data_IF_002928738502
#
_entry.id   IF_002928738502
#
_cell.length_a   1.000
_cell.length_b   1.000
_cell.length_c   1.000
_cell.angle_alpha   90.00
_cell.angle_beta   90.00
_cell.angle_gamma   90.00
#
_symmetry.space_group_name_H-M   'P 1'
#
loop_
_entity.id
_entity.type
_entity.pdbx_description
1 polymer ?
#
# COMPACT_ATOMS: atom_id res chain seq x y z
N UNK A 1 -7.42 1.40 27.54
CA UNK A 1 -9.22 1.79 26.74
C UNK A 1 -9.99 0.46 27.14
N UNK A 2 -11.25 1.05 26.89
CA UNK A 2 -12.57 0.26 26.67
C UNK A 2 -12.85 0.65 25.60
N UNK A 3 -12.85 -0.36 24.48
CA UNK A 3 -13.29 -0.17 23.05
C UNK A 3 -15.09 -0.82 23.28
N UNK A 4 -15.90 -0.55 22.75
CA UNK A 4 -17.20 -0.76 22.65
C UNK A 4 -17.72 -0.08 21.28
N UNK A 5 -18.33 -1.26 20.37
CA UNK A 5 -19.25 -1.95 19.48
C UNK A 5 -20.51 -1.79 19.32
N UNK A 6 -21.23 -0.66 18.94
CA UNK A 6 -22.69 -1.21 19.39
C UNK A 6 -22.83 -1.69 17.61
N UNK A 7 -23.80 -2.31 17.50
CA UNK A 7 -24.68 -2.84 16.54
C UNK A 7 -26.26 -2.37 16.08
N UNK A 8 -26.67 -1.64 15.97
CA UNK A 8 -28.20 -1.34 15.85
C UNK A 8 -29.10 -1.65 14.60
N UNK A 9 -30.17 -2.14 14.78
CA UNK A 9 -30.66 -2.62 13.86
C UNK A 9 -32.14 -1.89 13.54
N UNK A 10 -32.34 -0.89 12.31
CA UNK A 10 -33.66 -0.36 12.27
C UNK A 10 -34.03 -0.47 10.61
N UNK A 11 -34.94 -0.78 10.48
CA UNK A 11 -35.75 -1.45 9.33
C UNK A 11 -35.16 -2.39 8.01
N UNK A 12 -34.21 -3.44 8.41
CA UNK A 12 -33.58 -4.44 8.60
C UNK A 12 -31.99 -3.82 7.34
N UNK A 13 -31.48 -2.22 8.03
CA UNK A 13 -30.59 -1.80 8.16
C UNK A 13 -29.77 -2.06 9.46
N UNK A 14 -28.02 -1.97 9.08
CA UNK A 14 -27.44 -1.99 10.33
C UNK A 14 -26.38 -0.69 10.73
N UNK A 15 -27.07 -0.05 11.95
CA UNK A 15 -25.77 0.66 11.88
C UNK A 15 -24.70 0.42 12.85
N UNK A 16 -23.21 0.94 12.54
CA UNK A 16 -22.18 0.68 13.38
C UNK A 16 -22.03 1.70 14.51
N UNK A 17 -21.87 1.87 15.83
CA UNK A 17 -21.82 2.73 16.47
C UNK A 17 -20.28 2.52 17.08
N UNK A 18 -19.39 3.03 17.43
CA UNK A 18 -17.73 3.30 18.48
C UNK A 18 -17.98 4.32 19.12
N UNK A 19 -17.61 3.76 20.42
CA UNK A 19 -17.08 4.48 21.42
C UNK A 19 -15.84 4.22 22.33
N UNK A 20 -14.59 4.43 22.43
CA UNK A 20 -13.93 4.56 23.17
C UNK A 20 -13.90 5.20 24.66
N UNK A 21 -13.60 4.07 26.18
CA UNK A 21 -13.61 5.20 27.34
C UNK A 21 -12.35 4.92 27.53
N UNK A 22 -11.72 5.91 28.54
CA UNK A 22 -10.58 5.62 28.79
C UNK A 22 -11.01 5.39 30.49
N UNK A 23 -10.06 4.06 30.81
CA UNK A 23 -10.01 3.20 32.16
C UNK A 23 -9.06 3.31 32.58
N UNK A 24 -7.73 3.73 32.37
CA UNK A 24 -6.59 3.86 32.96
C UNK A 24 -5.89 5.11 32.36
N UNK A 25 -5.33 6.24 32.63
CA UNK A 25 -4.26 6.92 31.98
C UNK A 25 -3.24 6.46 31.79
N UNK A 26 -2.61 5.37 32.41
CA UNK A 26 -1.12 4.89 32.49
C UNK A 26 -0.45 5.45 32.25
N UNK A 27 0.69 5.20 31.48
CA UNK A 27 1.85 6.34 30.85
C UNK A 27 1.44 7.62 30.37
N UNK A 28 0.16 8.19 29.69
CA UNK A 28 -0.74 9.13 29.43
C UNK A 28 -0.47 10.08 30.72
N UNK A 29 -0.69 9.96 31.70
CA UNK A 29 -0.95 10.61 33.33
C UNK A 29 0.63 11.62 33.34
N UNK A 30 1.55 10.98 33.19
CA UNK A 30 3.12 11.49 33.20
C UNK A 30 3.03 12.27 32.06
N UNK A 31 2.37 12.55 31.14
CA UNK A 31 2.50 13.77 30.17
C UNK A 31 1.40 15.06 30.28
N UNK A 32 0.61 14.82 31.22
CA UNK A 32 -0.25 15.95 31.71
C UNK A 32 -1.26 16.30 30.47
N UNK A 33 -1.65 15.15 29.54
CA UNK A 33 -2.64 14.95 28.05
C UNK A 33 -3.77 15.09 28.80
N UNK A 34 -4.68 15.84 28.34
CA UNK A 34 -6.08 16.14 28.88
C UNK A 34 -6.68 15.36 27.48
N UNK A 35 -7.44 14.52 27.57
CA UNK A 35 -8.05 13.34 26.28
C UNK A 35 -9.25 13.99 26.07
N UNK A 36 -9.58 14.55 24.57
CA UNK A 36 -11.13 15.12 24.20
C UNK A 36 -11.74 13.60 24.52
N UNK A 37 -12.73 14.32 25.34
CA UNK A 37 -13.98 13.38 25.57
C UNK A 37 -14.53 12.79 24.47
N UNK A 38 -14.00 11.66 24.26
CA UNK A 38 -14.53 11.15 23.24
C UNK A 38 -16.56 10.62 23.67
N UNK A 39 -17.53 10.31 22.53
CA UNK A 39 -18.71 10.36 23.04
C UNK A 39 -18.21 8.90 23.86
N UNK A 40 -19.39 9.11 25.06
CA UNK A 40 -19.27 7.57 26.02
C UNK A 40 -20.72 6.77 25.48
N UNK A 41 -20.19 6.19 25.06
CA UNK A 41 -21.61 5.06 24.66
C UNK A 41 -21.75 4.21 25.51
N UNK A 42 -23.31 4.60 26.42
CA UNK A 42 -24.02 4.41 27.84
C UNK A 42 -23.99 2.28 27.51
N UNK A 43 -23.86 1.53 28.55
CA UNK A 43 -23.69 0.33 28.29
C UNK A 43 -25.35 0.09 27.95
N UNK A 44 -25.74 -0.65 26.81
CA UNK A 44 -26.95 -1.22 26.67
C UNK A 44 -26.84 -2.89 26.67
N UNK A 45 -27.90 -3.40 27.26
CA UNK A 45 -27.88 -5.48 27.12
C UNK A 45 -28.44 -5.60 25.11
N UNK A 46 -27.80 -6.52 24.92
CA UNK A 46 -28.35 -7.35 23.42
C UNK A 46 -29.85 -7.50 23.61
N UNK A 47 -30.59 -7.10 22.31
CA UNK A 47 -31.91 -6.64 22.44
C UNK A 47 -32.62 -5.59 22.84
N UNK A 48 -32.20 -4.70 23.20
CA UNK A 48 -32.95 -3.80 23.90
C UNK A 48 -33.37 -3.09 22.68
N UNK A 49 -34.72 -2.51 23.00
CA UNK A 49 -35.09 -2.08 22.12
C UNK A 49 -34.74 -0.68 22.23
N UNK A 50 -34.43 0.15 20.88
CA UNK A 50 -33.67 1.63 21.26
C UNK A 50 -35.21 2.57 20.61
N UNK A 51 -35.18 3.87 20.23
CA UNK A 51 -36.00 4.68 19.37
C UNK A 51 -34.98 5.99 18.96
N UNK A 52 -34.93 5.73 17.57
CA UNK A 52 -34.10 6.59 17.07
C UNK A 52 -34.65 8.16 16.71
N UNK A 53 -34.02 8.95 17.52
CA UNK A 53 -34.66 10.57 17.99
C UNK A 53 -34.29 10.95 17.08
N UNK A 54 -33.39 11.25 15.74
CA UNK A 54 -32.93 11.95 14.86
C UNK A 54 -32.58 11.01 14.08
N UNK A 55 -32.43 11.55 12.40
CA UNK A 55 -31.32 10.99 11.69
C UNK A 55 -31.20 12.23 10.59
N UNK A 56 -30.09 12.05 10.14
CA UNK A 56 -29.54 13.22 9.26
C UNK A 56 -28.48 12.35 7.68
N UNK A 57 -28.92 12.79 6.85
CA UNK A 57 -28.42 12.17 5.72
C UNK A 57 -26.83 12.89 5.35
N UNK A 58 -26.00 12.09 5.29
CA UNK A 58 -25.24 13.42 4.53
C UNK A 58 -24.58 12.88 2.84
N UNK A 59 -24.48 13.87 2.36
CA UNK A 59 -24.13 13.22 1.31
C UNK A 59 -22.20 13.60 1.18
N UNK A 60 -22.00 12.29 0.94
CA UNK A 60 -20.30 12.68 1.11
C UNK A 60 -19.78 12.44 -0.13
N UNK A 61 -18.76 12.71 -1.36
CA UNK A 61 -17.38 12.34 -1.86
C UNK A 61 -16.62 11.57 -1.37
N UNK A 62 -16.23 10.23 -1.96
CA UNK A 62 -15.35 9.50 -1.82
C UNK A 62 -13.63 10.69 -1.95
N UNK A 63 -13.14 10.55 -1.28
CA UNK A 63 -11.44 11.38 -1.33
C UNK A 63 -10.36 10.02 -2.15
N UNK A 64 -9.30 10.41 -2.67
CA UNK A 64 -8.30 10.02 -2.87
C UNK A 64 -7.82 9.52 -1.75
N UNK A 65 -6.83 7.91 -1.95
CA UNK A 65 -6.27 7.95 -0.28
C UNK A 65 -5.07 8.99 -0.75
N UNK A 66 -4.58 9.63 0.69
CA UNK A 66 -3.50 10.04 1.24
C UNK A 66 -2.38 9.84 -0.18
N UNK A 67 -1.47 10.71 -0.09
CA UNK A 67 -0.41 10.33 -0.40
C UNK A 67 0.73 9.72 0.76
N UNK A 68 2.07 8.96 -0.22
CA UNK A 68 2.58 8.45 1.30
C UNK A 68 3.47 9.04 1.97
N UNK A 69 3.28 9.45 2.82
CA UNK A 69 4.97 9.79 3.64
C UNK A 69 6.23 8.46 3.86
N UNK A 70 7.34 9.19 4.11
CA UNK A 70 8.25 7.57 4.21
C UNK A 70 7.77 6.92 5.06
N UNK A 71 7.28 7.51 6.02
CA UNK A 71 6.90 6.03 7.12
C UNK A 71 5.82 5.56 6.87
N UNK A 72 5.53 6.20 6.22
CA UNK A 72 3.74 5.17 5.21
C UNK A 72 4.22 4.32 4.28
N UNK A 73 5.29 4.68 2.95
CA UNK A 73 6.10 3.88 2.49
C UNK A 73 6.78 2.97 2.67
N UNK A 74 7.19 3.03 3.91
CA UNK A 74 8.47 1.58 4.05
C UNK A 74 7.29 0.73 5.09
N UNK A 75 6.45 0.90 5.08
CA UNK A 75 5.40 -0.16 5.90
C UNK A 75 4.61 -0.52 4.59
N UNK A 76 4.63 0.12 3.82
CA UNK A 76 3.73 -0.65 2.42
C UNK A 76 4.95 -1.10 1.82
N UNK A 77 6.02 -0.92 1.79
CA UNK A 77 7.35 -1.76 1.03
C UNK A 77 7.24 -2.88 2.42
N UNK A 78 7.29 -3.16 3.32
CA UNK A 78 7.10 -3.69 3.94
C UNK A 78 6.09 -4.77 4.11
N UNK A 79 4.80 -4.16 4.17
CA UNK A 79 3.54 -5.11 3.77
C UNK A 79 3.16 -5.11 1.81
N UNK A 80 4.48 -5.43 1.44
CA UNK A 80 3.42 -5.57 -0.16
C UNK A 80 3.50 -6.42 -0.70
N UNK A 81 3.76 -7.86 0.14
CA UNK A 81 2.28 -8.76 -0.30
C UNK A 81 1.06 -8.83 -0.49
N UNK A 82 0.57 -7.91 0.09
CA UNK A 82 -0.98 -7.38 0.59
C UNK A 82 -1.19 -6.82 -1.31
N UNK A 83 -0.55 -6.64 -2.33
CA UNK A 83 -0.64 -5.92 -3.93
C UNK A 83 -0.44 -7.34 -4.31
N UNK A 84 -0.10 -8.26 -3.84
CA UNK A 84 -0.51 -9.40 -4.42
C UNK A 84 -1.53 -10.23 -4.52
N UNK A 85 -1.95 -10.37 -6.10
CA UNK A 85 -3.16 -11.45 -5.85
C UNK A 85 -2.83 -13.01 -5.56
N UNK A 86 -2.10 -13.19 -6.33
CA UNK A 86 -2.03 -14.58 -5.73
C UNK A 86 -1.71 -15.36 -4.39
N UNK A 87 -2.34 -16.03 -3.96
CA UNK A 87 -2.46 -16.23 -2.39
C UNK A 87 -0.73 -17.18 -1.99
N UNK A 88 -0.14 -18.23 -2.75
CA UNK A 88 1.13 -18.45 -2.56
C UNK A 88 1.98 -17.67 -2.60
N UNK A 89 2.27 -16.74 -3.87
CA UNK A 89 2.85 -15.66 -4.02
C UNK A 89 2.84 -14.70 -2.84
N UNK A 90 1.81 -14.43 -2.20
CA UNK A 90 1.35 -13.55 -1.07
C UNK A 90 2.21 -13.62 -0.21
N UNK A 91 1.61 -15.28 0.20
CA UNK A 91 2.12 -15.76 1.06
C UNK A 91 3.81 -16.00 1.49
N UNK A 92 4.28 -16.37 -0.03
CA UNK A 92 6.13 -16.40 -0.04
C UNK A 92 6.25 -14.94 0.37
N UNK A 93 5.72 -14.04 0.19
CA UNK A 93 6.72 -12.42 0.36
C UNK A 93 5.71 -12.24 1.89
N UNK A 94 5.37 -12.81 2.97
CA UNK A 94 4.82 -12.92 4.39
C UNK A 94 6.45 -12.62 5.17
N UNK A 95 6.28 -11.28 5.65
CA UNK A 95 7.30 -11.27 6.54
C UNK A 95 8.68 -10.71 5.76
N UNK A 96 8.50 -10.75 4.30
CA UNK A 96 9.79 -10.22 3.50
C UNK A 96 9.75 -8.76 2.88
N UNK A 97 8.78 -8.44 1.85
CA UNK A 97 8.40 -7.36 1.57
C UNK A 97 9.23 -6.78 0.20
N UNK A 98 9.12 -5.55 0.09
CA UNK A 98 9.96 -4.86 -1.14
C UNK A 98 11.35 -4.58 -0.64
N UNK A 99 12.51 -4.95 -0.69
CA UNK A 99 13.79 -4.66 0.00
C UNK A 99 13.88 -5.37 1.39
N UNK A 100 14.87 -5.22 2.01
CA UNK A 100 15.36 -5.96 3.33
C UNK A 100 15.08 -4.62 4.26
N UNK A 101 14.64 -4.79 5.32
CA UNK A 101 14.74 -3.71 6.50
C UNK A 101 15.88 -2.74 6.64
N UNK A 102 17.20 -3.47 6.22
CA UNK A 102 18.56 -2.31 6.31
C UNK A 102 18.31 -1.96 4.56
N UNK A 103 17.59 -2.14 3.60
CA UNK A 103 17.87 -1.18 2.51
C UNK A 103 16.69 -0.43 2.25
N UNK A 104 15.61 -0.48 2.73
CA UNK A 104 13.84 0.18 1.94
C UNK A 104 14.48 1.10 2.47
N UNK A 105 15.11 2.14 3.78
CA UNK A 105 15.25 3.53 3.64
C UNK A 105 16.27 4.23 2.76
N UNK A 106 17.25 3.12 2.35
CA UNK A 106 18.74 3.78 1.09
C UNK A 106 17.74 3.70 -0.08
N UNK A 107 16.68 2.64 -0.33
CA UNK A 107 16.47 3.00 -1.88
C UNK A 107 15.39 3.81 -1.61
N UNK A 108 14.82 4.81 -0.51
CA UNK A 108 13.87 5.64 -0.73
C UNK A 108 14.41 7.35 -0.71
N UNK A 109 16.32 7.12 -0.11
CA UNK A 109 16.84 7.94 -0.39
C UNK A 109 17.39 8.23 -1.96
N UNK A 110 17.93 7.43 -2.26
CA UNK A 110 18.06 6.89 -3.72
C UNK A 110 17.11 7.59 -4.89
N UNK A 111 16.00 7.21 -4.71
CA UNK A 111 14.75 7.61 -5.22
C UNK A 111 14.32 9.53 -5.14
N UNK A 112 14.80 10.05 -4.02
CA UNK A 112 14.86 11.12 -4.36
C UNK A 112 16.40 11.77 -4.39
N UNK A 113 17.09 10.74 -4.52
CA UNK A 113 18.49 11.99 -5.09
C UNK A 113 18.65 11.81 -6.44
N UNK A 114 17.81 10.52 -6.81
CA UNK A 114 17.75 10.77 -8.51
C UNK A 114 16.88 11.51 -9.09
N UNK A 115 16.11 12.23 -8.13
CA UNK A 115 14.53 12.98 -8.87
C UNK A 115 13.44 12.20 -9.12
N UNK A 116 13.37 10.88 -8.97
CA UNK A 116 12.11 10.20 -8.77
C UNK A 116 11.24 10.88 -8.15
N UNK A 117 11.57 10.70 -6.74
CA UNK A 117 10.45 11.57 -5.94
C UNK A 117 10.90 12.81 -5.33
N UNK A 118 9.94 13.80 -5.09
CA UNK A 118 10.26 14.44 -3.86
C UNK A 118 9.61 14.81 -2.73
N UNK A 119 10.08 15.50 -1.77
CA UNK A 119 9.08 15.58 -0.35
C UNK A 119 8.76 16.90 -0.40
N UNK A 120 7.31 16.86 -0.35
CA UNK A 120 6.26 18.02 0.15
C UNK A 120 6.34 18.24 1.13
N UNK A 121 6.92 18.62 2.06
CA UNK A 121 5.99 18.79 3.82
C UNK A 121 6.62 17.29 3.99
N UNK A 122 5.55 16.51 4.48
CA UNK A 122 6.09 15.06 4.91
C UNK A 122 5.16 13.78 3.98
N UNK A 123 5.05 14.58 2.76
CA UNK A 123 4.33 13.44 2.01
C UNK A 123 5.59 13.48 0.87
N UNK A 124 5.70 12.21 -0.16
CA UNK A 124 6.45 11.85 -1.19
C UNK A 124 5.36 11.80 -2.35
N UNK A 125 5.84 13.28 -3.06
CA UNK A 125 5.27 13.07 -4.60
C UNK A 125 6.25 12.82 -5.74
N UNK A 126 5.65 11.99 -6.56
CA UNK A 126 6.67 11.14 -8.02
C UNK A 126 6.69 12.40 -8.61
N UNK A 127 8.06 13.22 -9.62
CA UNK A 127 8.04 13.61 -10.06
C UNK A 127 7.85 13.47 -11.79
N UNK A 128 7.82 14.38 -12.46
CA UNK A 128 7.90 13.84 -14.31
C UNK A 128 8.55 12.94 -14.96
N UNK A 129 9.65 12.83 -14.18
CA UNK A 129 10.74 11.92 -14.14
C UNK A 129 10.41 10.46 -13.81
N UNK A 130 9.67 10.48 -13.26
CA UNK A 130 9.05 9.10 -11.97
C UNK A 130 8.01 8.64 -13.35
N UNK A 131 6.89 10.01 -13.80
CA UNK A 131 6.25 9.68 -14.72
C UNK A 131 6.48 8.82 -16.07
N UNK A 132 7.53 9.56 -16.55
CA UNK A 132 8.06 9.37 -18.28
C UNK A 132 8.49 7.85 -17.90
N UNK A 133 9.31 7.74 -17.04
CA UNK A 133 9.68 6.44 -16.52
C UNK A 133 8.99 5.38 -16.59
N UNK A 134 7.69 5.10 -16.08
CA UNK A 134 7.05 4.71 -15.64
C UNK A 134 5.67 4.25 -17.38
N UNK A 135 5.70 5.17 -18.09
CA UNK A 135 5.13 5.27 -19.37
C UNK A 135 6.21 4.49 -20.64
N UNK A 136 7.21 4.68 -20.21
CA UNK A 136 8.39 4.01 -20.85
C UNK A 136 8.08 2.13 -20.40
N UNK A 137 7.92 2.09 -19.11
CA UNK A 137 7.85 0.61 -19.03
C UNK A 137 6.69 -0.01 -19.38
N UNK A 138 5.86 0.67 -19.30
CA UNK A 138 4.34 0.35 -20.06
C UNK A 138 4.24 0.25 -21.70
N UNK A 139 5.08 1.04 -21.77
CA UNK A 139 5.31 1.26 -23.46
C UNK A 139 5.93 0.30 -24.38
N UNK A 140 7.04 -0.09 -23.78
CA UNK A 140 8.11 -1.40 -23.26
C UNK A 140 7.43 -2.70 -23.58
N UNK A 141 6.01 -2.65 -22.86
CA UNK A 141 5.42 -4.15 -22.03
C UNK A 141 6.26 -4.71 -21.20
N UNK A 142 7.13 -4.01 -20.46
CA UNK A 142 7.82 -4.79 -19.56
C UNK A 142 7.79 -3.90 -17.75
N UNK A 143 5.98 -3.90 -17.47
CA UNK A 143 5.41 -3.42 -16.62
C UNK A 143 5.25 -4.16 -15.44
N UNK A 144 5.51 -5.36 -15.77
CA UNK A 144 6.05 -6.68 -14.45
C UNK A 144 7.29 -5.91 -13.51
N UNK A 145 8.41 -5.21 -14.43
CA UNK A 145 9.38 -4.27 -13.63
C UNK A 145 9.09 -3.47 -12.35
N UNK A 146 7.76 -2.78 -12.46
CA UNK A 146 6.94 -2.36 -11.55
C UNK A 146 5.96 -2.38 -10.66
N UNK A 147 5.90 -3.88 -10.49
CA UNK A 147 5.07 -4.75 -9.60
C UNK A 147 5.12 -5.73 -8.53
N UNK A 148 4.47 -5.57 -7.15
CA UNK A 148 4.88 -6.44 -6.34
C UNK A 148 5.13 -7.89 -6.93
N UNK A 149 4.30 -8.46 -8.04
CA UNK A 149 3.71 -9.81 -8.49
C UNK A 149 4.87 -10.31 -8.87
N UNK A 150 5.95 -9.64 -9.62
CA UNK A 150 7.19 -10.08 -10.19
C UNK A 150 8.07 -10.61 -8.96
N UNK A 151 8.26 -9.55 -8.27
CA UNK A 151 9.16 -10.18 -6.58
C UNK A 151 7.98 -11.65 -5.64
N UNK A 152 7.05 -11.70 -5.71
CA UNK A 152 6.16 -12.45 -4.81
C UNK A 152 6.69 -13.72 -5.61
N UNK A 153 6.62 -13.54 -7.34
CA UNK A 153 6.62 -14.69 -8.01
C UNK A 153 8.19 -15.61 -7.90
N UNK A 154 9.42 -14.37 -7.61
CA UNK A 154 10.77 -15.01 -7.46
C UNK A 154 10.31 -15.43 -6.23
N UNK A 155 10.24 -14.86 -4.71
CA UNK A 155 10.48 -15.49 -3.58
C UNK A 155 9.66 -16.85 -3.97
N UNK A 156 8.50 -16.66 -4.11
CA UNK A 156 7.63 -18.09 -3.95
C UNK A 156 8.38 -19.21 -5.00
N UNK A 157 9.38 -18.93 -6.01
CA UNK A 157 10.41 -19.88 -6.86
C UNK A 157 11.57 -20.51 -6.00
N UNK A 158 11.86 -19.15 -5.12
CA UNK A 158 13.28 -19.29 -4.31
C UNK A 158 12.68 -20.45 -3.44
N UNK A 159 11.46 -20.43 -2.85
CA UNK A 159 10.70 -21.13 -1.47
C UNK A 159 10.94 -22.51 -2.11
N UNK A 160 10.50 -22.54 -3.39
CA UNK A 160 10.11 -23.93 -4.10
C UNK A 160 11.62 -24.84 -4.63
N UNK A 161 12.75 -23.95 -4.57
CA UNK A 161 14.44 -23.99 -4.52
C UNK A 161 14.75 -24.80 -3.42
N UNK A 162 14.32 -23.94 -2.25
CA UNK A 162 14.85 -24.30 -0.75
C UNK A 162 14.18 -25.51 -0.39
N UNK A 163 12.86 -26.03 -0.80
CA UNK A 163 12.10 -27.15 -0.81
C UNK A 163 12.66 -28.48 -1.65
N UNK A 164 13.53 -28.15 -2.36
CA UNK A 164 13.92 -29.39 -3.38
C UNK A 164 12.62 -29.61 -4.36
N UNK A 165 12.01 -28.82 -4.59
CA UNK A 165 10.81 -29.08 -5.96
C UNK A 165 11.24 -27.91 -6.94
N UNK A 166 12.15 -27.77 -7.21
CA UNK A 166 12.55 -26.90 -8.15
C UNK A 166 13.84 -26.81 -8.64
N UNK A 167 13.83 -27.08 -9.74
CA UNK A 167 15.84 -27.20 -9.91
C UNK A 167 16.48 -25.41 -10.21
N UNK A 168 16.64 -25.37 -9.43
CA UNK A 168 17.93 -23.50 -9.77
C UNK A 168 18.30 -23.15 -11.16
N UNK A 169 18.78 -24.32 -11.71
CA UNK A 169 19.30 -24.25 -13.58
C UNK A 169 18.08 -23.52 -14.02
N UNK A 170 16.84 -24.02 -13.94
CA UNK A 170 15.65 -23.67 -14.63
C UNK A 170 15.44 -22.50 -14.57
N UNK A 171 15.02 -22.09 -12.93
CA UNK A 171 15.02 -20.28 -12.35
C UNK A 171 16.13 -19.21 -13.26
N UNK A 172 17.32 -19.52 -13.13
CA UNK A 172 18.78 -18.53 -13.41
C UNK A 172 17.77 -18.52 -15.21
N UNK A 173 17.46 -19.84 -16.06
CA UNK A 173 17.21 -19.49 -17.22
C UNK A 173 16.07 -18.80 -17.64
N UNK A 174 14.68 -18.42 -16.88
CA UNK A 174 13.77 -17.84 -16.74
C UNK A 174 14.09 -16.90 -16.24
N UNK A 175 14.64 -16.25 -15.86
CA UNK A 175 15.68 -14.93 -15.34
C UNK A 175 16.56 -14.26 -16.46
N UNK A 176 17.26 -15.54 -17.18
CA UNK A 176 18.30 -14.78 -18.48
C UNK A 176 17.08 -14.47 -19.59
N UNK A 177 16.18 -15.67 -20.05
CA UNK A 177 15.01 -14.94 -20.78
C UNK A 177 14.36 -13.96 -19.96
N UNK A 178 14.00 -13.91 -19.12
CA UNK A 178 13.50 -11.85 -19.05
C UNK A 178 13.61 -11.22 -19.59
N UNK A 179 15.78 -11.46 -18.93
CA UNK A 179 16.43 -10.14 -19.40
C UNK A 179 16.68 -9.81 -20.68
N UNK A 180 16.78 -11.41 -21.72
CA UNK A 180 16.62 -10.99 -23.51
C UNK A 180 15.49 -10.10 -23.69
N UNK A 181 14.25 -10.39 -23.25
CA UNK A 181 12.95 -10.29 -23.65
C UNK A 181 12.96 -8.67 -23.25
N UNK A 182 13.58 -7.97 -22.23
CA UNK A 182 13.40 -7.27 -21.92
C UNK A 182 14.51 -5.80 -22.62
N UNK A 183 15.90 -6.44 -23.08
CA UNK A 183 16.42 -6.35 -23.44
C UNK A 183 16.00 -5.51 -25.56
N UNK A 184 15.51 -6.53 -26.05
CA UNK A 184 15.20 -7.21 -27.17
C UNK A 184 13.94 -5.77 -27.26
N UNK A 185 13.32 -5.77 -26.65
CA UNK A 185 11.87 -4.60 -26.31
C UNK A 185 12.60 -3.24 -26.43
N UNK A 186 13.71 -3.21 -25.59
CA UNK A 186 14.34 -1.72 -25.34
C UNK A 186 14.80 -1.22 -26.78
N UNK A 187 15.42 -2.38 -27.41
CA UNK A 187 15.91 -1.99 -28.51
C UNK A 187 15.32 -2.12 -29.84
N UNK A 188 14.17 -2.88 -29.84
CA UNK A 188 13.00 -2.63 -30.69
C UNK A 188 11.76 -1.60 -30.93
N UNK A 189 12.02 -0.59 -29.22
CA UNK A 189 11.38 0.75 -29.00
C UNK A 189 11.36 1.71 -30.01
N UNK A 190 10.20 1.80 -30.75
CA UNK A 190 10.39 3.44 -31.18
C UNK A 190 9.58 4.16 -30.36
N UNK A 191 9.91 5.27 -30.45
CA UNK A 191 9.65 6.60 -28.89
C UNK A 191 8.76 7.25 -29.91
N UNK A 192 8.29 7.09 -30.93
CA UNK A 192 7.20 7.47 -31.27
C UNK A 192 5.55 7.00 -31.05
N UNK A 193 5.98 6.06 -29.97
CA UNK A 193 4.43 5.01 -29.52
C UNK A 193 4.44 5.40 -28.00
N UNK A 194 5.46 6.21 -27.48
CA UNK A 194 5.09 6.41 -26.14
C UNK A 194 3.85 7.25 -26.13
N UNK A 195 2.24 6.68 -25.31
CA UNK A 195 1.68 8.12 -25.52
C UNK A 195 1.75 7.82 -23.86
N UNK A 196 2.13 9.55 -24.06
CA UNK A 196 3.14 10.30 -22.94
C UNK A 196 1.98 11.65 -23.18
N UNK A 197 0.81 11.85 -22.50
CA UNK A 197 0.42 12.89 -22.50
C UNK A 197 1.02 14.10 -21.19
N UNK A 198 2.16 14.96 -22.49
CA UNK A 198 3.08 15.49 -21.90
C UNK A 198 2.19 16.60 -20.92
N UNK A 199 0.84 17.33 -21.59
CA UNK A 199 0.02 18.28 -21.21
C UNK A 199 -0.29 18.23 -19.61
N UNK A 200 0.35 16.71 -18.75
CA UNK A 200 -0.07 16.85 -17.58
C UNK A 200 1.21 16.75 -16.84
N UNK A 201 2.23 16.95 -17.32
CA UNK A 201 3.48 17.40 -16.75
C UNK A 201 3.96 18.21 -16.86
N UNK A 202 3.68 19.24 -17.49
CA UNK A 202 4.01 20.68 -17.06
C UNK A 202 3.20 21.38 -15.72
N UNK A 203 4.37 21.05 -14.62
CA UNK A 203 3.97 21.33 -13.35
C UNK A 203 4.82 22.91 -13.40
N UNK A 204 3.92 23.83 -13.22
CA UNK A 204 4.80 25.04 -12.73
C UNK A 204 4.97 25.12 -11.33
#
# INVERSE_FOLDING_TARGET
FLNTTRISEISSNFFKTEGKVLKSAGWMAVYGKTIDEQPFLPPLPAGQGIVLASHELHELQTKPPPRYSEATLLSAMEGAGRFVDDEEKRDAMSGKGLGTPATRAAIIEELIAKQYVVREGRELTPTAKAFQLMTLLRGLGVDSLSKAELTGDWEFKLKEIELGQRDPTSFMQEISELTHHIVDRARNYNSETIPGDYATLSVA
#
